data_IF_614258108049
#
_entry.id   IF_614258108049
#
_cell.length_a   1.000
_cell.length_b   1.000
_cell.length_c   1.000
_cell.angle_alpha   90.00
_cell.angle_beta   90.00
_cell.angle_gamma   90.00
#
_symmetry.space_group_name_H-M   'P 1'
#
loop_
_entity.id
_entity.type
_entity.pdbx_description
1 polymer ?
#
# COMPACT_ATOMS: atom_id res chain seq x y z
N UNK A 1 -2.91 16.87 12.48
CA UNK A 1 -3.71 16.96 11.26
C UNK A 1 -4.14 15.94 10.95
N UNK A 2 -5.88 15.68 10.23
CA UNK A 2 -6.54 14.15 10.04
C UNK A 2 -5.96 14.37 8.51
N UNK A 3 -5.92 12.76 8.18
CA UNK A 3 -5.36 12.36 6.57
C UNK A 3 -6.34 11.58 6.01
N UNK A 4 -7.03 11.74 5.12
CA UNK A 4 -8.30 10.52 4.91
C UNK A 4 -7.90 9.55 3.86
N UNK A 5 -7.87 8.12 4.01
CA UNK A 5 -7.45 7.11 2.73
C UNK A 5 -8.33 6.33 2.51
N UNK A 6 -8.42 5.63 1.18
CA UNK A 6 -9.81 4.71 0.98
C UNK A 6 -9.19 3.67 0.04
N UNK A 7 -8.93 2.82 1.25
CA UNK A 7 -8.54 0.77 0.34
C UNK A 7 -9.46 0.27 -0.24
N UNK A 8 -9.15 -0.65 -1.26
CA UNK A 8 -10.17 -1.42 -1.79
C UNK A 8 -9.51 -3.10 -1.11
N UNK A 9 -10.14 -4.30 -1.30
CA UNK A 9 -10.05 -5.20 -0.53
C UNK A 9 -10.32 -6.43 -1.91
N UNK A 10 -9.54 -7.46 -2.55
CA UNK A 10 -9.68 -8.18 -3.76
C UNK A 10 -10.00 -9.44 -2.96
N UNK A 11 -11.81 -9.86 -3.04
CA UNK A 11 -12.33 -10.55 -2.96
C UNK A 11 -11.89 -12.01 -4.55
N UNK A 12 -10.88 -12.98 -3.97
CA UNK A 12 -10.70 -13.83 -4.97
C UNK A 12 -11.57 -14.70 -5.84
N UNK A 13 -12.01 -14.26 -6.74
CA UNK A 13 -13.34 -14.44 -7.71
C UNK A 13 -12.83 -16.09 -8.41
N UNK A 14 -13.04 -17.22 -7.40
CA UNK A 14 -12.89 -18.85 -7.86
C UNK A 14 -14.02 -18.99 -8.86
N UNK A 15 -13.36 -18.62 -10.00
CA UNK A 15 -14.16 -18.93 -11.68
C UNK A 15 -14.00 -20.68 -11.13
N UNK A 16 -15.35 -21.06 -10.77
CA UNK A 16 -15.42 -22.71 -11.36
C UNK A 16 -15.99 -22.88 -12.86
N UNK A 17 -15.28 -23.14 -13.30
CA UNK A 17 -16.20 -23.42 -14.73
C UNK A 17 -16.56 -24.82 -14.85
N UNK A 18 -18.08 -24.54 -14.47
CA UNK A 18 -18.82 -25.43 -14.92
C UNK A 18 -19.20 -25.75 -16.49
N UNK A 19 -18.65 -26.67 -17.19
CA UNK A 19 -18.53 -27.43 -18.31
C UNK A 19 -20.27 -27.97 -18.40
N UNK A 20 -21.20 -27.19 -18.87
CA UNK A 20 -22.44 -28.07 -19.91
C UNK A 20 -22.45 -28.42 -20.80
N UNK A 21 -22.37 -30.16 -20.79
CA UNK A 21 -22.71 -30.68 -22.14
C UNK A 21 -23.61 -30.48 -22.67
N UNK A 22 -24.15 -29.99 -23.89
CA UNK A 22 -25.46 -30.35 -25.00
C UNK A 22 -25.69 -29.79 -26.62
N UNK A 23 -25.38 -31.28 -26.96
CA UNK A 23 -25.22 -31.53 -28.48
C UNK A 23 -27.35 -31.21 -28.71
N UNK A 24 -27.23 -30.59 -29.57
CA UNK A 24 -28.23 -30.39 -30.44
C UNK A 24 -29.06 -29.38 -31.74
N UNK A 25 -28.42 -30.11 -32.71
CA UNK A 25 -28.66 -28.74 -33.90
C UNK A 25 -30.36 -28.90 -34.43
N UNK A 26 -30.73 -28.15 -34.99
CA UNK A 26 -31.84 -27.78 -35.74
C UNK A 26 -31.49 -26.06 -36.52
N UNK A 27 -32.35 -25.98 -37.86
CA UNK A 27 -32.04 -24.59 -38.59
C UNK A 27 -33.44 -24.33 -38.72
N UNK A 28 -32.89 -22.71 -38.59
CA UNK A 28 -34.43 -21.51 -38.88
C UNK A 28 -33.84 -20.12 -39.07
N UNK A 29 -34.10 -19.51 -40.33
CA UNK A 29 -33.48 -18.22 -40.96
C UNK A 29 -34.72 -17.21 -40.43
N UNK A 30 -34.48 -16.16 -40.14
CA UNK A 30 -33.99 -14.86 -40.51
C UNK A 30 -33.95 -14.01 -39.68
N UNK A 31 -33.45 -12.83 -40.24
CA UNK A 31 -32.77 -11.65 -39.38
C UNK A 31 -33.63 -10.13 -39.14
N UNK A 32 -33.38 -10.14 -37.64
CA UNK A 32 -33.55 -9.11 -37.15
C UNK A 32 -32.73 -8.00 -36.01
N UNK A 33 -32.23 -7.02 -36.14
CA UNK A 33 -31.45 -6.41 -35.40
C UNK A 33 -31.94 -5.53 -34.15
N UNK A 34 -31.78 -5.93 -33.02
CA UNK A 34 -30.98 -5.32 -32.30
C UNK A 34 -30.61 -6.10 -30.89
N UNK A 35 -29.29 -6.26 -30.15
CA UNK A 35 -29.25 -6.98 -29.40
C UNK A 35 -28.52 -5.60 -29.00
N UNK A 36 -29.33 -4.88 -27.51
CA UNK A 36 -28.63 -4.36 -26.14
C UNK A 36 -28.48 -5.32 -24.90
N UNK A 37 -26.91 -5.36 -25.53
CA UNK A 37 -26.47 -6.30 -24.39
C UNK A 37 -25.98 -4.98 -23.72
N UNK A 38 -26.78 -5.19 -22.09
CA UNK A 38 -25.87 -4.22 -21.01
C UNK A 38 -24.67 -5.52 -20.69
N UNK A 39 -23.76 -4.75 -20.65
CA UNK A 39 -22.26 -5.23 -20.38
C UNK A 39 -22.41 -4.29 -18.59
N UNK A 40 -21.78 -5.48 -17.69
CA UNK A 40 -21.55 -5.24 -16.37
C UNK A 40 -20.23 -4.17 -16.49
N UNK A 41 -20.26 -2.93 -15.68
CA UNK A 41 -19.18 -1.58 -15.55
C UNK A 41 -17.65 -1.83 -15.71
N UNK A 42 -16.77 -2.40 -16.41
CA UNK A 42 -15.94 -2.49 -16.18
C UNK A 42 -15.07 -1.25 -15.79
N UNK A 43 -14.23 -1.57 -14.15
CA UNK A 43 -13.43 -0.91 -13.67
C UNK A 43 -12.45 0.11 -14.02
N UNK A 44 -12.78 1.12 -13.70
CA UNK A 44 -12.12 2.42 -15.09
C UNK A 44 -10.04 2.09 -14.26
N UNK A 45 -9.48 1.67 -15.35
CA UNK A 45 -7.87 1.17 -15.52
C UNK A 45 -7.81 2.60 -15.49
N UNK A 46 -7.40 3.90 -14.42
CA UNK A 46 -6.65 4.58 -14.59
C UNK A 46 -5.39 4.40 -14.22
N UNK A 47 -4.01 4.32 -15.00
CA UNK A 47 -3.04 4.11 -14.91
C UNK A 47 -2.39 4.62 -13.42
N UNK A 48 -1.68 3.63 -12.94
CA UNK A 48 -0.61 4.63 -11.24
C UNK A 48 -0.52 5.96 -11.70
N UNK A 49 -0.16 6.54 -10.59
CA UNK A 49 0.16 8.14 -10.77
C UNK A 49 1.69 7.78 -10.25
N UNK A 50 2.40 8.68 -10.85
CA UNK A 50 3.95 8.41 -10.61
C UNK A 50 4.65 10.10 -10.83
N UNK A 51 5.51 10.24 -10.03
CA UNK A 51 5.93 11.69 -9.79
C UNK A 51 7.29 11.41 -9.93
N UNK A 52 8.23 12.55 -10.63
CA UNK A 52 9.32 12.35 -11.01
C UNK A 52 10.96 12.69 -9.81
N UNK A 53 10.11 12.87 -8.76
CA UNK A 53 11.12 12.68 -7.48
C UNK A 53 10.29 13.12 -6.08
N UNK A 54 11.22 12.83 -4.75
CA UNK A 54 10.48 12.83 -3.78
C UNK A 54 9.55 14.37 -3.93
N UNK A 55 8.62 14.69 -2.73
CA UNK A 55 7.92 16.01 -2.32
C UNK A 55 9.16 16.88 -1.82
N UNK A 56 9.09 17.46 -2.08
CA UNK A 56 9.68 19.14 -0.99
C UNK A 56 9.32 19.27 0.20
N UNK A 57 9.98 19.30 1.44
CA UNK A 57 9.97 18.98 3.07
C UNK A 57 8.32 20.41 2.91
N UNK A 58 7.42 20.04 3.07
CA UNK A 58 6.38 20.90 3.36
C UNK A 58 5.70 20.86 4.73
N UNK A 59 5.68 19.49 5.79
CA UNK A 59 4.80 19.48 6.98
C UNK A 59 4.96 19.88 8.44
N UNK A 60 4.76 20.51 8.93
CA UNK A 60 5.06 21.27 10.17
C UNK A 60 4.82 20.47 11.10
N UNK A 61 6.23 20.29 11.66
CA UNK A 61 6.94 19.47 12.45
C UNK A 61 6.14 19.97 14.20
N UNK A 62 5.62 20.58 14.26
CA UNK A 62 5.26 21.54 15.14
C UNK A 62 3.53 20.52 15.80
N UNK A 63 3.05 20.21 14.66
CA UNK A 63 1.70 19.83 14.81
C UNK A 63 2.09 17.91 14.47
N UNK A 64 0.79 17.91 15.08
CA UNK A 64 0.59 16.10 15.07
C UNK A 64 -0.20 15.61 14.16
N UNK A 65 0.27 14.84 13.22
CA UNK A 65 -0.17 14.12 11.94
C UNK A 65 -0.76 12.81 12.31
N UNK A 66 -1.59 12.77 11.56
CA UNK A 66 -2.84 10.86 12.09
C UNK A 66 -3.54 10.74 10.78
N UNK A 67 -3.67 9.61 10.09
CA UNK A 67 -4.03 9.64 9.03
C UNK A 67 -5.15 8.31 9.28
N UNK A 68 -6.22 8.48 8.67
CA UNK A 68 -7.53 7.44 8.70
C UNK A 68 -7.58 6.47 7.60
N UNK A 69 -7.81 5.51 7.51
CA UNK A 69 -7.83 4.52 6.43
C UNK A 69 -9.65 4.10 6.55
N UNK A 70 -9.73 4.02 5.38
CA UNK A 70 -11.22 3.82 5.29
C UNK A 70 -11.17 2.61 4.62
N UNK A 71 -11.54 1.19 4.70
CA UNK A 71 -11.88 0.23 3.84
C UNK A 71 -12.82 0.00 3.05
N UNK A 72 -12.73 -0.33 1.94
CA UNK A 72 -14.53 -0.46 1.31
C UNK A 72 -15.21 -1.14 1.95
N UNK A 73 -15.02 -2.26 2.91
CA UNK A 73 -16.16 -2.99 3.96
C UNK A 73 -16.59 -2.09 4.49
N UNK A 74 -16.44 -0.74 4.79
CA UNK A 74 -16.42 0.10 5.94
C UNK A 74 -15.82 0.62 7.08
N UNK A 75 -15.09 -0.46 7.04
CA UNK A 75 -14.26 -0.59 8.39
C UNK A 75 -12.97 0.47 8.61
N UNK A 76 -12.91 0.76 9.70
CA UNK A 76 -11.68 2.13 9.50
C UNK A 76 -10.97 1.72 10.82
N UNK A 77 -9.88 2.55 10.43
CA UNK A 77 -8.65 2.49 11.92
C UNK A 77 -7.90 4.16 11.70
N UNK A 78 -7.38 4.41 12.69
CA UNK A 78 -6.20 5.77 12.45
C UNK A 78 -5.26 5.10 13.13
N UNK A 79 -3.76 5.52 12.17
CA UNK A 79 -2.91 5.55 12.63
C UNK A 79 -1.88 6.72 13.41
N UNK A 80 -0.88 7.34 14.24
CA UNK A 80 -0.13 8.21 14.50
C UNK A 80 0.67 8.03 13.49
N UNK A 81 1.01 9.41 13.29
CA UNK A 81 2.68 9.27 12.40
C UNK A 81 3.48 10.05 12.88
N UNK A 82 4.76 9.96 13.22
CA UNK A 82 5.77 10.38 13.99
C UNK A 82 6.38 11.38 13.38
N UNK A 83 6.17 12.24 13.24
CA UNK A 83 6.47 13.35 12.03
C UNK A 83 7.91 14.34 12.83
N UNK A 84 8.19 13.96 14.42
CA UNK A 84 9.89 14.64 14.84
C UNK A 84 10.40 13.39 14.67
N UNK A 85 10.06 12.22 14.37
CA UNK A 85 11.48 10.85 14.63
C UNK A 85 11.26 10.57 12.74
N UNK A 86 10.42 10.81 12.01
CA UNK A 86 10.41 10.39 10.31
C UNK A 86 9.91 11.77 9.90
N UNK A 87 10.50 12.79 9.66
CA UNK A 87 9.82 13.98 9.31
C UNK A 87 9.68 13.59 7.78
N UNK A 88 10.50 13.56 6.77
CA UNK A 88 10.57 12.88 5.30
C UNK A 88 9.86 12.29 5.24
N UNK A 89 9.62 10.74 5.84
CA UNK A 89 8.82 9.77 5.44
C UNK A 89 6.98 10.16 5.72
N UNK A 90 7.27 11.50 6.93
CA UNK A 90 5.74 11.57 7.47
C UNK A 90 5.72 12.48 6.08
N UNK A 91 6.25 13.59 5.62
CA UNK A 91 6.14 13.98 4.77
C UNK A 91 5.78 13.45 3.33
N UNK A 92 6.62 12.41 2.93
CA UNK A 92 5.81 11.60 1.62
C UNK A 92 4.62 11.33 2.09
N UNK A 93 4.48 10.37 2.92
CA UNK A 93 2.89 9.98 3.26
C UNK A 93 1.79 10.99 3.34
N UNK A 94 2.04 11.80 4.00
CA UNK A 94 0.98 13.13 4.09
C UNK A 94 0.77 13.69 2.48
N UNK A 95 2.20 13.95 2.18
CA UNK A 95 2.03 14.48 0.49
C UNK A 95 1.13 13.37 -0.98
N UNK A 96 1.69 12.28 -0.49
CA UNK A 96 0.76 10.41 -1.44
C UNK A 96 -0.51 10.48 -1.23
N UNK A 97 -0.99 10.76 0.31
CA UNK A 97 -2.53 10.78 0.70
C UNK A 97 -3.21 11.80 0.56
N UNK A 98 -2.62 13.25 0.50
CA UNK A 98 -3.62 14.28 0.06
C UNK A 98 -3.86 14.46 -1.58
N UNK A 99 -2.92 13.84 -2.51
CA UNK A 99 -3.11 13.52 -3.69
C UNK A 99 -3.60 12.55 -3.86
N UNK A 100 -4.39 11.90 -3.30
CA UNK A 100 -5.30 10.37 -3.07
C UNK A 100 -5.08 9.43 -3.90
N UNK A 101 -3.06 9.24 -3.74
CA UNK A 101 -2.52 8.05 -4.26
C UNK A 101 -2.85 6.93 -3.96
N UNK A 102 -3.39 6.60 -2.41
CA UNK A 102 -3.12 5.63 -2.09
C UNK A 102 -4.97 5.21 -1.88
N UNK A 103 -5.55 6.33 -2.98
CA UNK A 103 -7.41 6.06 -3.12
C UNK A 103 -7.10 4.36 -3.94
N UNK A 104 -8.13 2.89 -3.71
CA UNK A 104 -7.83 2.17 -4.71
C UNK A 104 -6.79 1.51 -4.24
N UNK A 105 -6.01 1.90 -3.54
CA UNK A 105 -4.74 0.73 -3.14
C UNK A 105 -5.21 -0.55 -2.17
N UNK A 106 -4.49 -1.64 -2.19
CA UNK A 106 -5.12 -2.58 -1.69
C UNK A 106 -3.81 -3.40 -0.35
N UNK A 107 -4.42 -3.89 0.38
CA UNK A 107 -2.97 -4.37 1.23
C UNK A 107 -2.84 -5.74 0.27
N UNK A 108 -1.83 -5.40 -0.31
CA UNK A 108 -1.50 -6.95 -1.47
C UNK A 108 -1.25 -7.77 -0.83
N UNK A 109 -0.14 -7.93 0.34
CA UNK A 109 0.44 -8.97 0.97
C UNK A 109 0.41 -9.01 2.75
N UNK A 110 -0.61 -10.04 2.85
CA UNK A 110 -0.72 -10.35 4.42
C UNK A 110 -0.15 -11.38 4.74
N UNK A 111 0.18 -11.46 5.99
CA UNK A 111 0.77 -12.27 6.45
C UNK A 111 0.54 -12.98 8.11
N UNK A 112 -0.06 -13.76 7.98
CA UNK A 112 -0.70 -14.18 9.62
C UNK A 112 0.72 -13.92 10.47
N UNK A 113 0.30 -13.19 11.91
CA UNK A 113 0.88 -13.12 12.94
C UNK A 113 2.15 -12.62 12.67
N UNK A 114 2.33 -11.73 11.33
CA UNK A 114 3.39 -10.77 11.46
C UNK A 114 3.25 -9.33 10.72
N UNK A 115 2.14 -8.75 9.66
CA UNK A 115 2.54 -7.71 9.12
C UNK A 115 1.02 -7.78 8.01
N UNK A 116 0.73 -6.90 8.05
CA UNK A 116 -0.20 -6.37 6.26
C UNK A 116 0.37 -5.07 5.60
N UNK A 117 0.35 -5.66 4.37
CA UNK A 117 1.43 -4.58 3.76
C UNK A 117 0.64 -4.13 2.63
N UNK A 118 0.51 -2.74 2.50
CA UNK A 118 -0.21 -2.25 1.51
C UNK A 118 0.95 -0.97 0.92
N UNK A 119 -0.02 -0.07 0.02
CA UNK A 119 0.85 1.55 -0.57
C UNK A 119 1.42 1.02 -1.82
N UNK A 120 0.89 -0.13 -2.75
CA UNK A 120 1.50 -0.21 -3.97
C UNK A 120 0.16 0.32 -4.68
N UNK A 121 -0.09 1.60 -5.79
CA UNK A 121 -0.93 1.67 -6.89
C UNK A 121 -1.01 0.18 -7.70
N UNK A 122 -0.35 -0.29 -8.15
CA UNK A 122 -0.38 -1.55 -9.39
C UNK A 122 -0.66 -3.01 -8.78
N UNK A 123 -1.23 -2.76 -6.78
CA UNK A 123 -0.99 -3.67 -6.24
C UNK A 123 -0.36 -5.17 -6.29
N UNK A 124 0.29 -5.28 -7.34
CA UNK A 124 0.92 -6.38 -7.49
C UNK A 124 2.98 -6.82 -6.55
N UNK A 125 3.12 -5.90 -5.55
CA UNK A 125 3.74 -5.75 -4.72
C UNK A 125 5.39 -5.19 -4.93
N UNK A 126 5.44 -4.57 -5.79
CA UNK A 126 6.43 -4.00 -7.18
C UNK A 126 6.35 -2.64 -6.99
N UNK A 127 4.91 -2.18 -7.50
CA UNK A 127 4.77 -0.90 -7.92
C UNK A 127 5.41 0.32 -6.74
N UNK A 128 5.51 1.71 -7.37
CA UNK A 128 6.10 2.72 -6.04
C UNK A 128 5.69 4.10 -6.85
N UNK A 129 5.73 5.26 -5.82
CA UNK A 129 5.03 6.58 -7.16
C UNK A 129 6.15 6.99 -8.25
N UNK A 130 7.02 6.40 -8.04
CA UNK A 130 8.17 6.98 -9.55
C UNK A 130 9.53 7.43 -8.82
N UNK A 131 9.92 7.85 -7.27
CA UNK A 131 10.70 7.83 -6.85
C UNK A 131 11.47 6.68 -5.42
N UNK A 132 12.34 6.83 -5.34
CA UNK A 132 12.91 6.43 -3.76
C UNK A 132 13.63 7.79 -2.66
N UNK A 133 13.48 7.37 -1.82
CA UNK A 133 14.07 8.18 -0.52
C UNK A 133 14.60 7.15 0.43
N UNK A 134 15.83 7.94 1.36
CA UNK A 134 16.15 7.24 1.86
C UNK A 134 15.74 6.68 3.40
N UNK A 135 16.13 5.85 4.30
CA UNK A 135 15.72 5.80 5.54
C UNK A 135 15.82 6.85 6.62
N UNK A 136 15.13 7.07 7.48
CA UNK A 136 14.49 7.70 8.49
C UNK A 136 14.87 6.52 10.02
N UNK A 137 15.76 6.37 10.27
CA UNK A 137 15.91 5.34 11.62
C UNK A 137 16.12 6.20 13.41
N UNK A 138 15.30 5.84 14.40
CA UNK A 138 15.82 6.48 15.11
C UNK A 138 15.38 5.34 16.15
N UNK A 139 16.13 5.48 17.47
CA UNK A 139 15.87 5.11 18.75
C UNK A 139 14.91 4.09 19.17
N UNK A 140 13.91 5.76 19.29
CA UNK A 140 12.90 5.21 20.35
C UNK A 140 11.53 4.81 18.79
N UNK A 141 12.03 5.07 17.74
CA UNK A 141 11.30 4.24 16.39
C UNK A 141 10.92 2.98 16.33
N UNK A 142 10.66 1.88 17.40
CA UNK A 142 10.68 0.65 17.81
C UNK A 142 9.07 -0.07 17.32
N UNK A 143 9.54 -1.23 16.79
CA UNK A 143 8.21 -2.31 16.53
C UNK A 143 8.23 -2.82 17.79
N UNK A 144 7.88 -2.45 18.75
CA UNK A 144 7.82 -3.26 20.43
C UNK A 144 6.01 -3.80 20.41
N UNK A 145 5.11 -3.72 19.63
CA UNK A 145 4.45 -4.53 19.70
C UNK A 145 3.49 -3.99 18.06
N UNK A 146 2.19 -4.97 18.61
CA UNK A 146 1.06 -4.79 17.45
C UNK A 146 0.28 -3.71 16.29
N UNK A 147 0.34 -3.11 15.28
CA UNK A 147 0.05 -1.64 15.08
C UNK A 147 0.78 -0.40 14.47
N UNK A 148 2.32 -0.91 14.39
CA UNK A 148 3.48 -0.34 14.08
C UNK A 148 2.93 0.26 12.71
N UNK A 149 3.00 1.39 12.20
CA UNK A 149 3.21 1.22 10.33
C UNK A 149 4.47 2.03 10.11
N UNK A 150 5.21 1.38 9.31
CA UNK A 150 6.39 1.48 8.85
C UNK A 150 6.75 1.20 7.12
N UNK A 151 7.33 1.90 6.73
CA UNK A 151 7.63 1.97 5.05
C UNK A 151 8.56 0.20 4.66
N UNK A 152 7.69 -0.50 3.64
CA UNK A 152 8.16 -1.12 2.74
C UNK A 152 9.09 -0.89 2.38
N UNK A 153 10.61 -1.57 2.05
CA UNK A 153 11.86 -1.70 1.13
C UNK A 153 12.15 -2.74 0.37
N UNK A 154 13.29 -2.34 -0.28
CA UNK A 154 14.33 -3.33 -0.66
C UNK A 154 15.47 -2.59 -0.28
N UNK A 155 16.16 -2.81 0.64
CA UNK A 155 17.01 -2.42 1.16
C UNK A 155 18.09 -1.47 1.32
N UNK A 156 19.08 -0.83 1.65
CA UNK A 156 20.01 0.28 0.86
C UNK A 156 20.74 -0.28 0.16
N UNK A 157 20.64 0.19 -1.17
CA UNK A 157 21.20 0.19 -2.53
C UNK A 157 22.34 1.40 -2.60
N UNK A 158 23.27 1.01 -2.92
CA UNK A 158 24.57 1.83 -2.93
C UNK A 158 24.56 3.49 -2.17
N UNK A 159 23.99 2.96 -0.52
CA UNK A 159 24.19 3.79 0.50
C UNK A 159 22.90 4.60 0.42
N UNK A 160 21.97 4.29 -0.33
CA UNK A 160 20.28 4.85 -0.83
C UNK A 160 19.61 4.03 -0.07
N UNK A 161 18.25 4.69 0.49
CA UNK A 161 17.39 3.83 0.44
C UNK A 161 16.33 3.69 -0.61
N UNK A 162 15.33 2.42 -0.15
CA UNK A 162 14.36 2.60 -1.25
C UNK A 162 13.12 2.71 -0.62
N UNK A 163 12.94 3.82 0.31
CA UNK A 163 11.67 3.77 0.85
C UNK A 163 11.00 4.49 -0.35
N UNK A 164 9.37 4.21 -0.72
CA UNK A 164 8.57 4.65 -1.83
C UNK A 164 7.43 5.13 -1.02
N UNK A 165 6.01 4.78 -1.56
CA UNK A 165 4.69 4.60 -1.16
C UNK A 165 4.43 3.35 -0.60
N UNK A 166 5.17 2.56 -0.47
CA UNK A 166 4.47 0.84 0.18
C UNK A 166 4.89 1.06 1.51
N UNK A 167 4.25 0.64 2.41
CA UNK A 167 3.90 0.66 3.87
C UNK A 167 3.66 -0.47 4.21
N UNK A 168 3.53 -1.06 5.71
CA UNK A 168 3.55 -2.06 6.77
C UNK A 168 2.83 -2.05 7.71
N UNK A 169 2.12 -2.66 8.06
CA UNK A 169 1.47 -2.65 9.92
C UNK A 169 1.75 -3.55 10.40
N UNK A 170 2.59 -4.18 11.65
CA UNK A 170 2.18 -5.41 12.31
C UNK A 170 1.42 -6.11 13.05
N UNK A 171 1.38 -6.72 12.97
CA UNK A 171 0.13 -7.45 13.88
C UNK A 171 0.52 -8.31 15.43
N UNK A 172 1.98 -7.98 15.59
CA UNK A 172 2.68 -8.29 16.85
C UNK A 172 4.28 -7.42 17.01
N UNK A 173 4.92 -7.61 18.31
CA UNK A 173 6.04 -6.91 18.13
C UNK A 173 7.03 -7.98 17.11
N UNK A 174 7.96 -6.98 16.22
CA UNK A 174 8.62 -7.34 15.54
C UNK A 174 10.00 -6.50 15.27
N UNK A 175 10.90 -7.03 17.01
CA UNK A 175 12.18 -5.84 16.96
C UNK A 175 13.41 -6.21 16.05
N UNK A 176 13.04 -7.19 15.09
CA UNK A 176 13.95 -7.69 14.45
C UNK A 176 14.06 -6.91 13.00
N UNK A 177 12.70 -5.89 13.26
CA UNK A 177 12.87 -5.07 11.72
C UNK A 177 13.15 -3.57 12.15
N UNK A 178 13.89 -3.20 13.63
CA UNK A 178 14.19 -1.83 14.47
C UNK A 178 15.62 -1.68 13.50
N UNK A 179 15.70 -0.05 13.73
CA UNK A 179 16.83 0.45 12.79
C UNK A 179 18.30 0.41 13.68
N UNK A 180 18.07 -0.19 14.96
CA UNK A 180 18.99 -0.38 15.96
C UNK A 180 19.18 -1.61 16.34
N UNK A 181 20.74 -2.36 16.54
CA UNK A 181 20.60 -3.26 17.56
C UNK A 181 20.52 -3.44 18.94
N UNK A 182 20.46 -4.46 19.98
CA UNK A 182 20.58 -4.41 21.06
C UNK A 182 21.24 -3.99 22.03
N UNK A 183 22.42 -3.22 21.42
CA UNK A 183 23.97 -2.65 22.08
C UNK A 183 23.59 -1.08 21.59
N UNK A 184 22.70 -0.37 20.70
CA UNK A 184 22.18 0.61 20.04
C UNK A 184 22.93 1.05 18.42
N UNK A 185 23.60 0.10 18.47
CA UNK A 185 24.80 0.47 17.36
C UNK A 185 23.07 0.28 15.93
N UNK A 186 23.34 1.31 14.84
CA UNK A 186 22.61 1.35 14.02
C UNK A 186 22.98 0.03 13.25
N UNK A 187 21.89 -0.83 12.38
CA UNK A 187 21.49 -1.86 11.43
C UNK A 187 22.21 -1.55 10.41
N UNK A 188 23.18 -2.31 9.89
CA UNK A 188 23.89 -2.28 8.29
C UNK A 188 22.15 -3.09 7.58
N UNK A 189 21.62 -2.35 6.94
CA UNK A 189 20.37 -1.88 5.77
C UNK A 189 20.80 -2.09 4.80
N UNK A 190 22.24 -2.32 4.05
CA UNK A 190 23.12 -2.80 2.70
C UNK A 190 22.55 -4.04 2.71
N UNK A 191 22.78 -4.92 3.28
CA UNK A 191 22.64 -6.62 3.60
C UNK A 191 21.73 -7.22 4.40
N UNK A 192 20.95 -8.64 3.77
CA UNK A 192 20.03 -8.79 4.50
C UNK A 192 20.62 -9.53 5.55
N UNK A 193 19.97 -9.81 6.39
CA UNK A 193 20.15 -10.06 8.01
C UNK A 193 19.95 -11.63 8.20
#
# INVERSE_FOLDING_TARGET
VEIRLTLLARLAVLSTLLLAVCLAIACGDTPDSTRISEKPQESESSSPKTYSSAPAMSIDQSKDYSAVFEMETGGQFTVDLYEKLAPKTVNNFVFLANDGFYDGVTFHRVIPGFMAQGGDPTGVGSGNPGYYFDNELHPDALHDGPGILSMANKMEQNGKGTNGSQFFITFKETHFLDGFNSDGSQKDCSSPN
#
